data_IF_080165691311
#
_entry.id   IF_080165691311
#
_cell.length_a   1.000
_cell.length_b   1.000
_cell.length_c   1.000
_cell.angle_alpha   90.00
_cell.angle_beta   90.00
_cell.angle_gamma   90.00
#
_symmetry.space_group_name_H-M   'P 1'
#
loop_
_entity.id
_entity.type
_entity.pdbx_description
1 polymer ?
#
# COMPACT_ATOMS: atom_id res chain seq x y z
N UNK A 1 -2.53 -14.43 4.12
CA UNK A 1 -1.64 -13.68 4.03
C UNK A 1 -0.73 -14.58 4.56
N UNK A 2 -0.89 -14.92 6.55
CA UNK A 2 -0.11 -15.16 7.22
C UNK A 2 0.46 -16.55 7.43
N UNK A 3 -0.33 -17.19 6.99
CA UNK A 3 -0.19 -18.75 6.09
C UNK A 3 1.00 -18.96 4.85
N UNK A 4 1.06 -17.83 4.30
CA UNK A 4 2.10 -17.75 3.08
C UNK A 4 3.39 -17.28 3.67
N UNK A 5 3.74 -16.73 4.78
CA UNK A 5 5.05 -16.01 5.89
C UNK A 5 5.92 -17.46 6.21
N UNK A 6 7.18 -17.85 6.25
CA UNK A 6 7.72 -18.62 6.38
C UNK A 6 7.86 -18.71 7.89
N UNK A 7 8.51 -19.54 8.80
CA UNK A 7 8.48 -19.53 10.02
C UNK A 7 9.64 -18.08 10.36
N UNK A 8 10.77 -18.13 9.80
CA UNK A 8 11.74 -16.97 9.97
C UNK A 8 10.64 -15.92 9.48
N UNK A 9 10.39 -15.41 8.81
CA UNK A 9 8.88 -14.36 8.23
C UNK A 9 8.50 -14.39 9.67
N UNK A 10 7.66 -14.75 10.10
CA UNK A 10 6.94 -15.18 11.15
C UNK A 10 7.45 -14.31 12.32
N UNK A 11 8.42 -14.45 12.52
CA UNK A 11 9.71 -13.75 13.76
C UNK A 11 9.67 -12.76 13.89
N UNK A 12 9.71 -11.69 12.12
CA UNK A 12 9.89 -10.53 11.69
C UNK A 12 8.47 -9.55 11.58
N UNK A 13 7.70 -10.18 10.71
CA UNK A 13 6.24 -9.63 9.91
C UNK A 13 5.42 -10.13 11.70
N UNK A 14 4.95 -8.50 11.63
CA UNK A 14 3.09 -8.52 12.57
C UNK A 14 2.58 -8.29 11.24
N UNK A 15 1.05 -8.92 11.06
CA UNK A 15 0.50 -8.50 10.55
C UNK A 15 -0.95 -7.92 10.99
N UNK A 16 -1.40 -6.95 10.32
CA UNK A 16 -3.23 -6.46 10.68
C UNK A 16 -3.70 -6.21 9.71
N UNK A 17 -4.84 -7.05 9.75
CA UNK A 17 -5.99 -6.73 8.79
C UNK A 17 -6.54 -5.37 9.60
N UNK A 18 -6.63 -4.74 8.00
CA UNK A 18 -7.90 -3.55 7.79
C UNK A 18 -9.08 -3.82 7.72
N UNK A 19 -10.37 -3.51 8.73
CA UNK A 19 -11.55 -3.49 8.35
C UNK A 19 -12.41 -2.79 7.06
N UNK A 20 -11.33 -2.24 6.60
CA UNK A 20 -12.17 -1.49 5.01
C UNK A 20 -10.94 -0.73 5.45
N UNK A 21 -11.51 0.77 4.50
CA UNK A 21 -11.06 2.03 4.71
C UNK A 21 -10.71 2.84 6.08
N UNK A 22 -9.49 2.88 5.91
CA UNK A 22 -8.82 4.03 6.95
C UNK A 22 -9.60 5.81 7.18
N UNK A 23 -9.95 5.58 8.80
CA UNK A 23 -10.36 7.29 8.56
C UNK A 23 -9.33 8.11 7.61
N UNK A 24 -10.13 9.11 7.16
CA UNK A 24 -9.22 10.72 6.87
C UNK A 24 -9.57 11.11 8.08
N UNK A 25 -8.27 11.49 8.29
CA UNK A 25 -7.98 12.19 9.43
C UNK A 25 -7.36 13.51 9.52
N UNK A 26 -7.38 14.52 7.90
CA UNK A 26 -7.70 15.82 7.88
C UNK A 26 -8.83 16.30 8.22
N UNK A 27 -8.77 17.58 8.66
CA UNK A 27 -9.94 18.29 9.54
C UNK A 27 -10.70 17.34 9.67
N UNK A 28 -10.04 16.23 10.58
CA UNK A 28 -11.14 15.64 11.55
C UNK A 28 -10.75 15.56 13.19
N UNK A 29 -11.93 16.04 14.01
CA UNK A 29 -11.57 16.16 15.46
C UNK A 29 -11.04 15.08 16.04
N UNK A 30 -10.28 15.78 17.03
CA UNK A 30 -8.54 14.53 17.24
C UNK A 30 -9.67 13.76 18.31
N UNK A 31 -10.84 14.08 18.94
CA UNK A 31 -11.77 12.95 19.59
C UNK A 31 -12.11 11.87 18.76
N UNK A 32 -12.62 12.09 17.68
CA UNK A 32 -12.93 11.01 16.59
C UNK A 32 -11.96 10.32 15.85
N UNK A 33 -10.84 11.16 15.99
CA UNK A 33 -9.91 10.18 15.43
C UNK A 33 -8.78 9.45 16.58
N UNK A 34 -8.78 10.00 18.25
CA UNK A 34 -8.78 8.91 18.78
C UNK A 34 -9.62 7.93 19.42
N UNK A 35 -10.65 7.93 19.15
CA UNK A 35 -11.62 6.75 19.26
C UNK A 35 -11.62 6.06 17.95
N UNK A 36 -11.10 6.05 17.18
CA UNK A 36 -10.87 5.01 15.84
C UNK A 36 -10.03 3.74 16.17
N UNK A 37 -11.13 2.53 16.17
CA UNK A 37 -10.32 1.49 16.44
C UNK A 37 -8.99 0.76 15.76
N UNK A 38 -9.26 1.34 14.38
CA UNK A 38 -7.73 0.76 13.42
C UNK A 38 -6.94 1.73 14.06
N UNK A 39 -6.83 3.10 13.81
CA UNK A 39 -5.84 4.10 14.25
C UNK A 39 -5.25 3.34 15.68
N UNK A 40 -5.91 3.53 16.41
CA UNK A 40 -5.21 2.80 18.06
C UNK A 40 -4.70 1.39 18.46
N UNK A 41 -5.27 0.83 17.49
CA UNK A 41 -4.75 -0.41 16.99
C UNK A 41 -2.99 -0.07 16.34
N UNK A 42 -3.45 0.34 14.94
CA UNK A 42 -2.03 0.54 14.79
C UNK A 42 -1.18 1.70 15.35
N UNK A 43 -1.47 2.43 16.34
CA UNK A 43 -0.44 2.82 17.21
C UNK A 43 -0.33 2.18 18.31
N UNK A 44 -0.85 0.93 18.68
CA UNK A 44 -0.27 0.21 20.09
C UNK A 44 0.41 -0.52 19.35
N UNK A 45 0.54 -0.80 18.18
CA UNK A 45 0.97 -2.00 17.57
C UNK A 45 2.41 -1.97 17.20
N UNK A 46 2.57 -0.64 16.96
CA UNK A 46 3.72 -0.03 16.27
C UNK A 46 4.61 0.68 17.64
N UNK A 47 3.70 1.10 18.74
CA UNK A 47 4.37 1.93 19.37
C UNK A 47 4.12 3.08 19.87
N UNK A 48 3.30 3.97 18.74
CA UNK A 48 3.48 4.95 18.36
C UNK A 48 2.72 6.31 19.30
N UNK A 49 3.33 7.61 20.01
CA UNK A 49 3.05 8.14 20.75
C UNK A 49 2.26 9.48 20.00
N UNK A 50 1.44 10.12 20.77
CA UNK A 50 0.50 10.94 19.58
C UNK A 50 1.42 12.31 20.44
N UNK A 51 1.65 12.86 19.13
CA UNK A 51 2.09 14.58 19.07
C UNK A 51 4.03 14.31 19.24
N UNK A 52 4.42 12.92 19.17
CA UNK A 52 6.13 12.70 19.48
C UNK A 52 6.52 13.12 17.98
N UNK A 53 7.95 13.16 18.03
CA UNK A 53 8.26 13.03 16.33
C UNK A 53 9.33 12.20 16.85
N UNK A 54 9.89 11.75 15.84
CA UNK A 54 10.74 10.30 15.23
C UNK A 54 11.66 10.61 14.12
N UNK A 55 12.65 10.41 14.75
CA UNK A 55 14.20 9.87 13.60
C UNK A 55 14.39 8.86 13.62
N UNK A 56 14.98 8.47 12.67
CA UNK A 56 15.73 7.08 12.02
C UNK A 56 16.04 6.04 13.27
N UNK A 57 16.75 7.06 14.22
CA UNK A 57 17.34 6.31 15.86
C UNK A 57 16.45 5.76 16.10
N UNK A 58 15.22 6.66 16.60
CA UNK A 58 14.28 6.14 17.30
C UNK A 58 12.98 5.27 16.97
N UNK A 59 12.95 5.20 15.31
CA UNK A 59 12.26 4.26 14.63
C UNK A 59 13.02 2.98 15.26
N UNK A 60 14.23 2.72 14.96
CA UNK A 60 14.73 1.62 15.55
C UNK A 60 15.18 0.60 17.30
N UNK A 61 14.68 2.01 17.85
CA UNK A 61 15.46 1.68 19.54
C UNK A 61 14.05 1.82 19.85
N UNK A 62 12.75 2.75 19.48
CA UNK A 62 11.59 2.84 20.25
C UNK A 62 10.18 2.38 19.81
N UNK A 63 10.43 2.02 18.34
CA UNK A 63 9.33 1.58 17.62
C UNK A 63 9.16 -0.08 17.73
N UNK A 64 8.21 -0.89 17.64
CA UNK A 64 8.36 -2.31 18.14
C UNK A 64 8.32 -2.54 16.61
N UNK A 65 7.99 -2.58 15.28
CA UNK A 65 8.59 -2.19 13.80
C UNK A 65 9.20 -1.24 13.44
N UNK A 66 10.01 -1.40 12.70
CA UNK A 66 10.99 -0.55 11.45
C UNK A 66 10.39 0.41 10.44
N UNK A 67 9.58 -0.56 9.96
CA UNK A 67 8.86 -0.02 8.81
C UNK A 67 7.55 -0.74 8.55
N UNK A 68 6.56 -0.15 7.75
CA UNK A 68 5.27 -0.55 7.23
C UNK A 68 5.32 -0.85 6.09
N UNK A 69 4.78 -1.91 5.56
CA UNK A 69 4.38 -2.88 4.27
C UNK A 69 2.82 -2.74 4.04
N UNK A 70 2.23 -1.93 3.11
CA UNK A 70 0.67 -1.87 2.95
C UNK A 70 -0.02 -3.11 1.98
N UNK A 71 -0.35 -3.94 2.17
CA UNK A 71 -0.95 -4.89 1.34
C UNK A 71 -2.64 -4.69 0.77
N UNK A 72 -2.64 -4.31 -0.18
CA UNK A 72 -4.26 -4.30 -0.72
C UNK A 72 -4.60 -4.49 -1.77
N UNK A 73 -5.78 -4.96 -2.85
CA UNK A 73 -6.47 -4.98 -3.80
C UNK A 73 -5.28 -4.32 -5.06
N UNK A 74 -5.54 -4.46 -6.44
CA UNK A 74 -4.81 -3.78 -7.51
C UNK A 74 -5.49 -3.04 -8.17
N UNK A 75 -6.59 -1.99 -7.15
CA UNK A 75 -7.86 -1.42 -8.35
C UNK A 75 -8.01 0.11 -7.52
N UNK A 76 -8.68 0.35 -7.76
CA UNK A 76 -9.25 1.70 -7.28
C UNK A 76 -9.71 1.72 -5.59
N UNK A 77 -10.28 1.09 -5.01
CA UNK A 77 -9.90 1.53 -4.17
C UNK A 77 -9.01 0.70 -3.12
N UNK A 78 -8.44 -0.21 -3.36
CA UNK A 78 -6.74 -0.07 -2.74
C UNK A 78 -6.12 0.33 -3.01
N UNK A 79 -6.21 1.53 -3.96
CA UNK A 79 -5.56 2.50 -4.12
C UNK A 79 -5.90 3.99 -3.18
N UNK A 80 -7.26 3.62 -2.73
CA UNK A 80 -7.45 4.70 -2.00
C UNK A 80 -7.21 4.69 -0.37
N UNK A 81 -6.73 3.14 -0.12
CA UNK A 81 -6.53 3.04 0.91
C UNK A 81 -5.45 2.99 1.29
N UNK A 82 -4.55 2.74 0.08
CA UNK A 82 -3.10 3.32 0.32
C UNK A 82 -2.64 4.80 0.88
N UNK A 83 -3.57 5.50 0.00
CA UNK A 83 -3.37 7.22 0.19
C UNK A 83 -4.21 7.52 1.43
N UNK A 84 -5.30 6.58 2.12
CA UNK A 84 -5.76 7.21 3.01
C UNK A 84 -4.56 6.52 4.61
N UNK A 85 -3.59 6.40 4.18
CA UNK A 85 -2.58 5.14 4.56
C UNK A 85 -1.45 6.51 4.96
N UNK A 86 -1.43 6.48 3.73
CA UNK A 86 -0.39 7.99 3.71
C UNK A 86 -0.71 9.13 4.39
N UNK A 87 -1.78 9.09 4.27
CA UNK A 87 -2.48 10.20 5.31
C UNK A 87 -2.65 10.74 6.40
N UNK A 88 -2.89 9.26 7.06
CA UNK A 88 -2.71 8.97 8.60
C UNK A 88 -1.33 9.34 8.90
N UNK A 89 -0.01 8.78 8.18
CA UNK A 89 0.97 8.83 8.82
C UNK A 89 1.79 10.10 8.66
N UNK A 90 1.15 10.97 7.35
CA UNK A 90 1.52 12.86 7.30
C UNK A 90 0.65 13.49 8.07
N UNK A 91 -0.28 13.22 8.40
CA UNK A 91 -1.22 14.09 9.66
C UNK A 91 -0.48 13.69 11.32
N UNK A 92 -0.41 12.65 11.54
CA UNK A 92 -0.15 12.45 12.77
C UNK A 92 1.37 12.28 13.32
N UNK A 93 2.42 11.73 12.49
CA UNK A 93 3.60 11.88 12.53
C UNK A 93 4.80 11.91 11.11
N UNK A 94 4.58 13.37 10.48
CA UNK A 94 4.82 13.20 9.50
C UNK A 94 6.40 13.27 8.98
N UNK A 95 6.89 13.40 10.42
CA UNK A 95 8.49 13.28 10.32
C UNK A 95 8.60 11.40 10.07
N UNK A 96 7.88 10.55 10.34
CA UNK A 96 8.29 8.74 9.72
C UNK A 96 8.12 8.46 8.58
N UNK A 97 6.72 9.38 7.89
CA UNK A 97 7.00 9.21 6.20
C UNK A 97 8.05 9.65 5.43
N UNK A 98 8.69 10.75 6.12
CA UNK A 98 9.94 11.05 5.44
C UNK A 98 11.41 10.23 5.88
N UNK A 99 11.20 9.24 6.56
CA UNK A 99 11.88 8.35 6.82
C UNK A 99 12.58 6.86 5.46
N UNK A 100 13.15 7.18 5.14
CA UNK A 100 13.54 5.97 4.10
C UNK A 100 13.31 4.90 4.42
N UNK A 101 12.22 4.11 3.55
CA UNK A 101 12.02 2.62 3.45
C UNK A 101 11.25 2.62 4.82
N UNK A 102 10.43 3.62 5.54
CA UNK A 102 9.64 3.71 6.74
C UNK A 102 8.16 2.79 6.13
N UNK A 103 7.69 3.30 5.02
CA UNK A 103 6.22 2.96 4.54
C UNK A 103 6.47 2.44 3.01
N UNK A 104 6.04 1.40 3.14
CA UNK A 104 6.05 0.38 1.47
C UNK A 104 4.85 0.23 0.98
N UNK A 105 4.90 -0.39 -0.28
CA UNK A 105 3.46 -1.20 -0.68
C UNK A 105 3.82 -2.64 -1.59
N UNK A 106 3.40 -2.98 -0.94
CA UNK A 106 3.21 -4.73 -1.63
C UNK A 106 2.80 -4.94 -2.73
N UNK A 107 3.46 -5.06 -3.79
CA UNK A 107 2.63 -5.15 -5.36
C UNK A 107 2.87 -6.34 -5.67
N UNK A 108 1.52 -7.17 -5.79
CA UNK A 108 0.85 -8.34 -6.12
C UNK A 108 0.47 -8.44 -7.22
N UNK A 109 0.69 -9.84 -8.25
CA UNK A 109 0.08 -9.86 -9.59
C UNK A 109 -0.98 -9.59 -10.26
N UNK A 110 -1.52 -8.94 -11.17
CA UNK A 110 -3.16 -8.51 -11.23
C UNK A 110 -3.03 -9.85 -12.49
N UNK A 111 -2.81 -10.73 -12.83
CA UNK A 111 -2.58 -11.61 -13.42
C UNK A 111 -1.14 -12.58 -13.99
N UNK A 112 -1.63 -13.91 -14.19
CA UNK A 112 -0.85 -15.08 -14.26
C UNK A 112 -1.01 -15.19 -15.76
N UNK A 113 -0.22 -15.41 -16.40
CA UNK A 113 -0.63 -17.09 -17.60
C UNK A 113 0.73 -17.78 -17.68
N UNK A 114 0.10 -19.40 -17.62
CA UNK A 114 0.59 -20.06 -17.43
C UNK A 114 0.41 -21.09 -18.80
N UNK A 115 2.15 -22.24 -19.10
CA UNK A 115 2.38 -22.91 -20.37
C UNK A 115 2.71 -24.27 -20.00
N UNK A 116 2.10 -25.17 -19.33
CA UNK A 116 3.03 -26.17 -19.17
C UNK A 116 3.80 -25.80 -17.21
N UNK A 117 5.21 -25.92 -17.61
CA UNK A 117 6.30 -25.18 -16.69
C UNK A 117 6.10 -23.54 -16.43
N UNK A 118 6.11 -23.07 -17.68
CA UNK A 118 6.51 -21.45 -17.90
C UNK A 118 5.10 -21.30 -16.99
N UNK A 119 5.60 -19.81 -16.35
CA UNK A 119 4.71 -19.05 -15.32
C UNK A 119 5.52 -17.71 -16.06
N UNK A 120 4.46 -16.53 -16.47
CA UNK A 120 4.30 -15.21 -16.61
C UNK A 120 3.22 -14.47 -15.76
N UNK A 121 4.11 -13.37 -14.55
CA UNK A 121 3.08 -12.65 -14.22
C UNK A 121 3.20 -11.21 -14.33
N UNK A 122 2.02 -10.71 -15.03
CA UNK A 122 1.62 -9.08 -14.59
C UNK A 122 1.40 -8.71 -13.90
N UNK A 123 2.02 -7.00 -13.61
CA UNK A 123 1.75 -6.34 -12.12
C UNK A 123 0.76 -4.99 -12.83
N UNK A 124 0.78 -4.61 -14.08
CA UNK A 124 -0.89 -3.75 -14.45
C UNK A 124 -1.08 -4.29 -16.10
N UNK A 125 -2.04 -3.82 -16.38
CA UNK A 125 -2.36 -4.29 -18.12
C UNK A 125 -1.56 -4.51 -19.23
N UNK A 126 -0.77 -2.77 -19.14
CA UNK A 126 -0.10 -2.97 -19.97
C UNK A 126 0.64 -3.39 -20.64
N UNK A 127 1.27 -4.19 -19.39
CA UNK A 127 2.32 -5.37 -19.38
C UNK A 127 1.67 -6.31 -20.06
N UNK A 128 0.86 -6.69 -19.77
CA UNK A 128 -0.06 -8.24 -20.30
C UNK A 128 -0.71 -7.63 -21.34
N UNK A 129 -1.32 -6.69 -22.18
CA UNK A 129 -1.57 -6.50 -23.54
C UNK A 129 0.04 -6.58 -24.54
N UNK A 130 1.06 -5.99 -23.88
CA UNK A 130 2.09 -6.04 -24.71
C UNK A 130 2.89 -7.50 -25.02
N UNK A 131 2.65 -8.53 -23.97
CA UNK A 131 3.23 -9.71 -24.06
C UNK A 131 1.81 -10.34 -24.43
N UNK A 132 0.94 -10.07 -24.32
CA UNK A 132 -0.17 -10.87 -25.31
C UNK A 132 -0.22 -10.55 -26.46
N UNK A 133 -0.23 -9.62 -27.09
CA UNK A 133 0.77 -9.23 -28.53
C UNK A 133 1.92 -10.03 -29.45
N UNK A 134 2.78 -10.00 -28.24
CA UNK A 134 4.54 -10.84 -28.87
C UNK A 134 3.74 -12.52 -28.74
N UNK A 135 2.81 -12.74 -27.98
CA UNK A 135 2.59 -14.23 -27.84
C UNK A 135 0.98 -15.13 -28.32
N UNK A 136 0.90 -14.64 -29.86
CA UNK A 136 -0.03 -14.91 -30.20
C UNK A 136 -1.27 -14.80 -29.93
N UNK A 137 -1.59 -13.85 -28.86
CA UNK A 137 -2.60 -13.50 -28.27
C UNK A 137 -2.64 -14.41 -27.09
N UNK A 138 -1.96 -14.99 -26.68
CA UNK A 138 -2.01 -15.86 -25.77
C UNK A 138 -2.76 -16.98 -26.05
N UNK A 139 -2.93 -17.89 -27.05
CA UNK A 139 -3.26 -18.84 -27.16
C UNK A 139 -2.37 -20.51 -27.15
N UNK A 140 -3.02 -20.66 -26.28
CA UNK A 140 -2.35 -22.06 -25.56
C UNK A 140 -1.87 -21.49 -24.37
N UNK A 141 -2.29 -20.61 -23.94
CA UNK A 141 -2.04 -20.08 -22.26
C UNK A 141 -3.42 -20.15 -21.28
N UNK A 142 -3.45 -20.73 -20.66
CA UNK A 142 -4.05 -20.74 -18.88
C UNK A 142 -4.11 -18.85 -18.24
N UNK A 143 -4.98 -18.16 -18.59
CA UNK A 143 -4.52 -16.92 -18.00
C UNK A 143 -5.30 -16.92 -16.67
N UNK A 144 -4.42 -16.38 -15.58
CA UNK A 144 -5.97 -16.68 -14.25
C UNK A 144 -5.47 -15.18 -13.78
N UNK A 145 -6.47 -14.47 -13.64
CA UNK A 145 -6.50 -12.82 -13.12
C UNK A 145 -7.00 -12.91 -12.04
N UNK A 146 -6.53 -12.27 -10.93
CA UNK A 146 -6.21 -11.49 -9.19
C UNK A 146 -7.42 -10.56 -9.08
N UNK A 147 -8.71 -10.39 -9.15
CA UNK A 147 -9.25 -9.42 -8.57
C UNK A 147 -8.94 -9.00 -7.49
N UNK A 148 -8.13 -9.49 -6.50
CA UNK A 148 -7.87 -9.27 -5.12
C UNK A 148 -6.86 -9.97 -4.31
N UNK A 149 -6.61 -9.53 -3.22
CA UNK A 149 -5.69 -10.32 -2.20
C UNK A 149 -6.25 -11.83 -2.41
N UNK A 150 -7.86 -12.07 -1.77
CA UNK A 150 -8.32 -13.05 -1.17
C UNK A 150 -8.73 -13.98 -2.61
N UNK A 151 -7.90 -13.96 -3.89
CA UNK A 151 -8.30 -14.66 -4.97
C UNK A 151 -6.46 -15.96 -5.27
N UNK A 152 -5.33 -15.14 -4.36
CA UNK A 152 -4.24 -15.50 -3.85
C UNK A 152 -4.54 -16.69 -2.62
N UNK A 153 -3.57 -18.14 -3.47
CA UNK A 153 -4.06 -19.53 -2.38
C UNK A 153 -2.56 -18.74 -1.43
N UNK A 154 -2.32 -19.36 -0.53
CA UNK A 154 -1.11 -19.23 0.49
C UNK A 154 0.17 -20.05 0.14
N UNK A 155 0.16 -20.69 -1.05
CA UNK A 155 1.33 -21.21 -1.88
C UNK A 155 1.53 -19.64 -2.70
N UNK A 156 0.43 -19.17 -3.39
CA UNK A 156 1.26 -18.13 -3.82
C UNK A 156 1.67 -16.72 -3.70
N UNK A 157 1.31 -16.53 -1.71
CA UNK A 157 1.60 -15.92 -0.88
C UNK A 157 3.30 -16.38 -0.61
N UNK A 158 3.24 -17.22 -0.25
CA UNK A 158 4.34 -17.38 -0.19
C UNK A 158 5.67 -17.24 -1.05
N UNK A 159 5.35 -17.83 -2.22
CA UNK A 159 5.70 -17.26 -3.29
C UNK A 159 6.43 -15.85 -3.59
N UNK A 160 5.05 -14.91 -3.23
CA UNK A 160 5.19 -12.74 -3.17
C UNK A 160 6.20 -12.86 -2.11
N UNK A 161 5.90 -13.80 -0.77
CA UNK A 161 6.84 -13.31 0.04
C UNK A 161 8.53 -13.79 -0.45
N UNK A 162 8.58 -14.78 -0.90
CA UNK A 162 10.13 -14.96 -1.45
C UNK A 162 10.51 -14.10 -2.34
N UNK A 163 9.99 -13.57 -2.96
CA UNK A 163 10.29 -12.53 -4.03
C UNK A 163 9.44 -11.26 -4.13
N UNK A 164 9.39 -10.34 -2.83
CA UNK A 164 9.24 -9.56 -2.32
C UNK A 164 9.08 -8.41 -3.03
N UNK A 165 7.74 -7.50 -4.22
CA UNK A 165 8.12 -6.70 -4.68
C UNK A 165 7.23 -5.06 -4.24
N UNK A 166 8.41 -4.80 -3.41
CA UNK A 166 7.61 -3.57 -2.95
C UNK A 166 8.14 -2.31 -3.43
N UNK A 167 7.20 -1.51 -3.33
CA UNK A 167 7.55 0.43 -3.91
C UNK A 167 7.22 1.15 -2.87
N UNK A 168 8.62 1.40 -2.39
CA UNK A 168 8.79 2.40 -1.13
C UNK A 168 8.15 4.07 -1.67
N UNK A 169 7.37 4.04 -0.56
CA UNK A 169 7.32 5.88 -0.58
C UNK A 169 8.14 6.99 -0.32
N UNK A 170 8.09 7.74 -0.97
CA UNK A 170 9.10 8.77 -1.18
C UNK A 170 8.43 10.10 -1.09
N UNK A 171 8.36 10.60 0.26
CA UNK A 171 7.95 12.01 0.23
C UNK A 171 9.13 13.15 -0.43
N UNK A 172 9.10 13.45 -1.17
CA UNK A 172 9.29 14.31 -2.48
C UNK A 172 9.20 16.36 -1.43
N UNK A 173 9.52 17.22 -2.22
CA UNK A 173 8.83 18.75 -1.77
C UNK A 173 7.41 19.24 -1.53
N UNK A 174 6.58 18.57 -2.75
CA UNK A 174 5.29 19.07 -3.05
C UNK A 174 5.08 17.93 -1.87
N UNK A 175 4.82 16.99 -1.72
CA UNK A 175 4.34 15.97 -0.56
C UNK A 175 3.06 16.25 0.25
N UNK A 176 3.71 17.10 1.06
CA UNK A 176 2.60 17.56 2.06
C UNK A 176 1.17 17.84 1.31
N UNK A 177 1.78 19.56 0.16
CA UNK A 177 0.40 20.01 -0.56
C UNK A 177 -0.13 19.15 -1.59
N UNK A 178 0.12 17.62 -1.64
CA UNK A 178 -0.62 17.03 -2.42
C UNK A 178 -1.66 16.08 -1.77
N UNK A 179 -0.54 15.58 -0.30
CA UNK A 179 -1.59 14.71 0.05
C UNK A 179 -3.06 15.90 0.59
N UNK A 180 -2.37 16.76 1.66
CA UNK A 180 -3.49 17.91 2.12
C UNK A 180 -4.62 18.28 0.54
N UNK A 181 -3.97 18.24 -0.56
CA UNK A 181 -5.35 18.91 -2.06
C UNK A 181 -6.09 17.82 -1.70
N UNK A 182 -5.43 16.57 -1.97
CA UNK A 182 -6.36 15.02 -1.78
C UNK A 182 -7.19 14.62 -1.03
N UNK A 183 -6.76 14.93 0.40
CA UNK A 183 -7.77 14.41 1.23
C UNK A 183 -8.78 15.69 2.57
N UNK A 184 -7.81 16.79 2.10
CA UNK A 184 -8.68 18.22 2.73
C UNK A 184 -9.80 18.18 2.37
N UNK A 185 -10.94 18.65 2.82
CA UNK A 185 -12.90 18.75 2.25
C UNK A 185 -12.44 20.15 2.14
N UNK A 186 -12.33 20.99 2.53
CA UNK A 186 -11.96 22.46 1.98
C UNK A 186 -11.36 22.90 0.77
N UNK A 187 -10.36 21.43 0.26
CA UNK A 187 -9.82 21.97 -1.24
C UNK A 187 -10.53 20.91 -1.89
N UNK A 188 -11.81 20.91 -2.17
CA UNK A 188 -12.56 20.03 -3.05
C UNK A 188 -12.28 20.56 -4.42
N UNK A 189 -12.54 22.10 -4.58
CA UNK A 189 -12.27 23.08 -6.02
C UNK A 189 -11.29 23.31 -6.59
N UNK A 190 -9.93 22.83 -5.70
CA UNK A 190 -8.31 22.76 -6.04
C UNK A 190 -8.42 21.17 -6.84
N UNK A 191 -9.20 20.07 -6.19
CA UNK A 191 -8.58 18.72 -6.86
C UNK A 191 -9.41 18.49 -8.12
N UNK A 192 -10.78 19.25 -7.89
CA UNK A 192 -11.43 19.19 -9.60
C UNK A 192 -10.20 19.81 -10.89
N UNK A 193 -10.04 21.06 -10.34
CA UNK A 193 -8.95 21.88 -11.27
C UNK A 193 -7.69 20.83 -11.41
N UNK A 194 -7.47 20.05 -10.72
CA UNK A 194 -6.37 19.31 -10.74
C UNK A 194 -7.35 18.49 -11.72
N UNK A 195 -8.05 17.46 -11.50
CA UNK A 195 -8.27 16.43 -12.44
C UNK A 195 -8.78 16.73 -13.70
N UNK A 196 -9.36 18.36 -13.92
CA UNK A 196 -9.66 18.89 -15.08
C UNK A 196 -8.51 18.95 -15.97
N UNK A 197 -6.97 19.31 -15.71
CA UNK A 197 -5.90 19.60 -16.49
C UNK A 197 -5.03 18.02 -16.21
N UNK A 198 -5.27 16.90 -15.55
CA UNK A 198 -4.48 15.59 -15.24
C UNK A 198 -4.47 15.49 -17.04
N UNK A 199 -3.33 15.61 -17.38
CA UNK A 199 -2.97 14.51 -17.99
C UNK A 199 -3.03 13.15 -18.70
N UNK A 200 -3.27 12.49 -18.77
CA UNK A 200 -3.62 10.62 -18.66
C UNK A 200 -2.27 9.95 -19.15
N UNK A 201 -1.49 10.88 -20.29
CA UNK A 201 -0.61 10.30 -20.99
C UNK A 201 1.09 10.90 -20.69
N UNK A 202 0.76 11.13 -19.35
CA UNK A 202 2.19 11.51 -18.86
C UNK A 202 2.81 10.50 -17.39
#
# INVERSE_FOLDING_TARGET
IVSGLSKEDRNIYGVFPLKGKLLNTKDTLITKINNNDEITNIKRIMGLEANKKYNEVDVKKKLRYGSIMIMTDQDLDGSHIKGLCINLFQDRWNDLIKINDFLGFMNTPILKARKGKKEVQFYNEAEYEIWKKKNNNGKGWTIKYYKGLGTSTSKEFKEYFANKKVITFKCGEKCDDSIDKVFNKKRADDRKSWLENYDKNV
#
